data_IF_887893541223
#
_entry.id   IF_887893541223
#
_cell.length_a   1.000
_cell.length_b   1.000
_cell.length_c   1.000
_cell.angle_alpha   90.00
_cell.angle_beta   90.00
_cell.angle_gamma   90.00
#
_symmetry.space_group_name_H-M   'P 1'
#
loop_
_entity.id
_entity.type
_entity.pdbx_description
1 polymer ?
#
# COMPACT_ATOMS: atom_id res chain seq x y z
N UNK A 1 4.53 -5.86 36.29
CA UNK A 1 3.23 -5.73 34.84
C UNK A 1 4.15 -4.32 34.80
N UNK A 2 4.75 -4.39 33.34
CA UNK A 2 5.91 -2.98 32.83
C UNK A 2 4.61 -2.72 32.04
N UNK A 3 4.89 -1.18 32.80
CA UNK A 3 4.48 -0.17 31.27
C UNK A 3 4.58 -0.23 29.91
N UNK A 4 5.38 -0.95 29.12
CA UNK A 4 5.94 -1.34 28.16
C UNK A 4 4.34 -1.90 27.57
N UNK A 5 3.51 -2.55 28.21
CA UNK A 5 2.28 -3.04 27.34
C UNK A 5 1.47 -2.22 27.32
N UNK A 6 1.59 -1.16 27.94
CA UNK A 6 0.11 0.16 27.18
C UNK A 6 0.29 0.89 26.54
N UNK A 7 1.12 1.07 25.90
CA UNK A 7 2.06 1.46 24.59
C UNK A 7 1.64 0.91 23.10
N UNK A 8 1.55 -0.41 23.33
CA UNK A 8 0.60 -1.56 22.12
C UNK A 8 -0.65 -1.36 22.12
N UNK A 9 -1.28 -0.33 22.43
CA UNK A 9 -2.57 0.07 22.22
C UNK A 9 -3.69 1.01 21.36
N UNK A 10 -2.42 2.10 20.51
CA UNK A 10 -2.52 2.96 19.95
C UNK A 10 -1.94 3.35 18.42
N UNK A 11 -1.28 1.74 17.92
CA UNK A 11 -1.38 1.86 16.43
C UNK A 11 -2.93 1.22 15.59
N UNK A 12 -3.61 1.83 15.56
CA UNK A 12 -4.37 1.67 14.87
C UNK A 12 -4.46 1.56 13.37
N UNK A 13 -3.18 0.74 13.45
CA UNK A 13 -3.18 0.43 11.11
C UNK A 13 -3.63 -0.87 11.30
N UNK A 14 -4.22 -0.99 10.45
CA UNK A 14 -4.31 -2.46 9.25
C UNK A 14 -3.62 -3.51 9.33
N UNK A 15 -3.60 -4.37 10.20
CA UNK A 15 -2.54 -5.25 10.16
C UNK A 15 -2.90 -6.05 8.80
N UNK A 16 -1.46 -6.67 7.51
CA UNK A 16 -1.43 -7.56 7.10
C UNK A 16 -2.11 -9.18 7.50
N UNK A 17 -3.03 -9.50 7.28
CA UNK A 17 -3.07 -11.33 7.70
C UNK A 17 -2.27 -12.39 7.16
N UNK A 18 -0.76 -13.24 8.14
CA UNK A 18 -0.49 -14.21 8.11
C UNK A 18 1.28 -13.29 7.62
N UNK A 19 1.03 -11.87 7.67
CA UNK A 19 2.55 -11.20 7.60
C UNK A 19 3.29 -10.88 8.53
N UNK A 20 4.33 -10.31 8.39
CA UNK A 20 4.94 -9.89 9.98
C UNK A 20 5.32 -8.36 9.62
N UNK A 21 5.98 -7.95 10.60
CA UNK A 21 6.92 -6.84 10.78
C UNK A 21 7.65 -6.52 9.76
N UNK A 22 7.44 -5.31 8.98
CA UNK A 22 8.34 -5.39 7.78
C UNK A 22 9.59 -4.63 8.90
N UNK A 23 11.12 -4.80 8.26
CA UNK A 23 12.25 -4.47 9.10
C UNK A 23 12.25 -3.18 9.04
N UNK A 24 12.81 -1.95 10.16
CA UNK A 24 12.58 -0.81 9.48
C UNK A 24 13.52 0.10 8.36
N UNK A 25 12.92 0.63 7.63
CA UNK A 25 13.94 1.46 6.60
C UNK A 25 14.03 1.14 5.43
N UNK A 26 13.04 -0.88 5.23
CA UNK A 26 13.12 -1.64 4.13
C UNK A 26 11.91 -0.86 3.07
N UNK A 27 10.70 -0.34 3.20
CA UNK A 27 10.43 0.19 2.47
C UNK A 27 9.91 1.84 2.40
N UNK A 28 10.89 1.54 1.90
CA UNK A 28 11.01 3.87 2.21
C UNK A 28 9.36 4.42 1.20
N UNK A 29 9.61 3.53 -0.15
CA UNK A 29 7.96 3.93 -1.36
C UNK A 29 6.65 3.54 -0.65
N UNK A 30 6.79 2.94 1.01
CA UNK A 30 5.46 2.96 1.12
C UNK A 30 4.75 4.38 1.83
N UNK A 31 3.66 4.64 1.25
CA UNK A 31 2.93 5.72 1.59
C UNK A 31 1.66 5.33 2.18
N UNK A 32 1.45 5.63 3.62
CA UNK A 32 -0.10 6.16 4.00
C UNK A 32 -0.61 7.59 4.07
N UNK A 33 -2.01 7.05 3.19
CA UNK A 33 -2.69 8.06 3.00
C UNK A 33 -3.75 7.79 3.60
N UNK A 34 -3.61 9.41 4.30
CA UNK A 34 -4.68 9.88 5.52
C UNK A 34 -5.91 10.43 5.18
N UNK A 35 -6.90 10.11 6.15
CA UNK A 35 -7.74 11.61 6.41
C UNK A 35 -7.96 11.50 7.29
N UNK A 36 -8.83 12.45 7.89
CA UNK A 36 -8.77 12.88 9.22
C UNK A 36 -9.04 11.80 10.47
N UNK A 37 -9.69 11.05 10.13
CA UNK A 37 -9.92 9.21 11.18
C UNK A 37 -8.65 8.47 11.26
N UNK A 38 -7.22 8.96 10.14
CA UNK A 38 -6.13 7.73 10.61
C UNK A 38 -5.69 7.46 8.99
N UNK A 39 -4.75 6.35 9.30
CA UNK A 39 -4.58 5.48 8.04
C UNK A 39 -5.91 5.21 7.18
N UNK A 40 -6.02 5.50 6.10
CA UNK A 40 -7.27 5.45 5.08
C UNK A 40 -6.86 4.31 3.88
N UNK A 41 -5.47 4.32 3.33
CA UNK A 41 -5.01 3.65 2.31
C UNK A 41 -3.43 3.49 2.34
N UNK A 42 -3.56 2.68 1.77
CA UNK A 42 -1.57 2.26 1.26
C UNK A 42 -1.57 3.00 -0.30
N UNK A 43 -0.38 3.25 0.01
CA UNK A 43 0.40 3.99 -1.46
C UNK A 43 1.99 3.70 -1.60
N UNK A 44 2.58 3.95 -2.94
CA UNK A 44 3.66 3.60 -3.25
C UNK A 44 3.94 5.01 -3.74
N UNK A 45 5.64 5.60 -3.05
CA UNK A 45 5.97 6.65 -4.01
C UNK A 45 6.59 6.42 -5.40
N UNK A 46 6.08 7.04 -6.44
CA UNK A 46 6.84 6.68 -8.00
C UNK A 46 7.15 7.60 -8.11
N UNK A 47 7.20 9.10 -7.54
CA UNK A 47 8.43 9.86 -7.78
C UNK A 47 8.21 11.32 -6.64
N UNK A 48 9.04 11.87 -6.60
CA UNK A 48 9.63 12.76 -5.19
C UNK A 48 8.01 13.59 -4.61
N UNK A 49 7.43 13.80 -5.95
CA UNK A 49 6.31 14.34 -5.60
C UNK A 49 4.65 13.72 -5.55
N UNK A 50 4.92 12.64 -6.55
CA UNK A 50 3.57 11.45 -6.48
C UNK A 50 3.92 9.95 -6.23
N UNK A 51 2.39 10.12 -5.11
CA UNK A 51 1.76 8.99 -4.64
C UNK A 51 1.08 7.94 -5.62
N UNK A 52 1.08 6.56 -5.97
CA UNK A 52 0.24 5.93 -6.97
C UNK A 52 -0.20 4.77 -5.89
N UNK A 53 -1.82 4.81 -6.11
CA UNK A 53 -2.60 4.05 -5.09
C UNK A 53 -4.14 4.05 -5.71
N UNK A 54 -4.81 3.68 -5.37
CA UNK A 54 -6.10 2.79 -5.86
C UNK A 54 -7.19 3.83 -6.00
N UNK A 55 -8.26 3.82 -6.82
CA UNK A 55 -9.24 5.05 -7.04
C UNK A 55 -10.55 4.84 -6.07
N UNK A 56 -10.51 3.45 -5.46
CA UNK A 56 -11.97 3.32 -4.36
C UNK A 56 -10.74 3.32 -3.02
N UNK A 57 -10.07 4.18 -2.78
CA UNK A 57 -9.31 3.87 -1.60
C UNK A 57 -10.28 3.22 -0.34
N UNK A 58 -9.32 2.60 0.81
CA UNK A 58 -9.47 1.83 2.21
C UNK A 58 -8.11 1.36 1.91
N UNK A 59 -8.92 -0.13 2.72
CA UNK A 59 -7.07 -0.74 2.84
C UNK A 59 -6.24 -1.20 1.66
N UNK A 60 -7.05 -0.45 0.25
CA UNK A 60 -6.09 -0.68 -1.19
C UNK A 60 -4.77 0.67 -1.53
N UNK A 61 -4.43 -0.12 -2.26
CA UNK A 61 -3.58 1.13 -2.94
C UNK A 61 -2.17 1.20 -2.45
N UNK A 62 -2.00 -0.15 -1.64
CA UNK A 62 -0.64 -0.54 -1.10
C UNK A 62 0.06 -1.22 -2.32
N UNK A 63 1.37 -1.18 -2.75
CA UNK A 63 2.14 -1.96 -3.53
C UNK A 63 2.50 -3.27 -3.80
N UNK A 64 2.41 -4.38 -4.39
CA UNK A 64 2.57 -5.57 -4.75
C UNK A 64 3.77 -5.33 -5.10
N UNK A 65 4.85 -5.86 -4.85
CA UNK A 65 6.38 -5.87 -5.02
C UNK A 65 6.82 -7.17 -5.86
N UNK A 66 6.97 -7.27 -6.85
CA UNK A 66 8.36 -8.55 -7.22
C UNK A 66 9.22 -7.67 -7.78
N UNK A 67 10.51 -9.29 -7.29
CA UNK A 67 11.93 -8.59 -7.50
C UNK A 67 12.28 -6.45 -7.75
N UNK A 68 11.52 -6.04 -6.54
CA UNK A 68 12.01 -4.77 -6.17
C UNK A 68 11.22 -3.97 -7.10
N UNK A 69 10.44 -4.26 -8.08
CA UNK A 69 9.51 -3.72 -9.26
C UNK A 69 8.55 -3.15 -8.32
N UNK A 70 7.14 -2.62 -8.37
CA UNK A 70 5.97 -2.24 -7.76
C UNK A 70 5.14 -2.83 -9.05
N UNK A 71 4.93 -3.86 -8.85
CA UNK A 71 4.00 -5.00 -10.21
C UNK A 71 2.57 -4.51 -10.23
N UNK A 72 2.00 -4.23 -8.98
CA UNK A 72 0.40 -4.13 -8.72
C UNK A 72 0.11 -3.22 -8.02
N UNK A 73 -1.06 -2.79 -7.72
CA UNK A 73 -1.60 -1.76 -6.47
C UNK A 73 -2.61 -2.71 -6.10
N UNK A 74 -2.55 -2.64 -5.24
CA UNK A 74 -3.67 -3.77 -3.72
C UNK A 74 -5.56 -3.08 -4.54
N UNK A 75 -6.07 -3.85 -5.45
CA UNK A 75 -7.28 -3.47 -5.74
C UNK A 75 -8.58 -3.97 -4.41
N UNK A 76 -8.53 -4.87 -4.85
CA UNK A 76 -9.96 -5.57 -3.68
C UNK A 76 -9.29 -7.29 -3.49
N UNK A 77 -10.15 -7.92 -2.77
CA UNK A 77 -10.37 -9.25 -2.38
C UNK A 77 -11.21 -9.68 -1.63
N UNK A 78 -11.44 -10.55 -1.25
CA UNK A 78 -12.59 -11.34 -0.20
C UNK A 78 -12.38 -11.21 1.14
N UNK A 79 -13.53 -10.99 1.69
CA UNK A 79 -13.77 -10.36 3.18
C UNK A 79 -12.67 -11.70 4.20
N UNK A 80 -12.15 -12.41 3.53
CA UNK A 80 -11.71 -13.71 4.76
C UNK A 80 -10.26 -13.39 3.46
N UNK A 81 -9.51 -12.17 3.60
CA UNK A 81 -8.26 -11.79 3.04
C UNK A 81 -6.83 -12.98 2.62
N UNK A 82 -7.24 -14.15 2.96
CA UNK A 82 -6.56 -15.38 2.55
C UNK A 82 -7.38 -16.86 2.12
N UNK A 83 -8.00 -16.59 1.52
CA UNK A 83 -8.78 -17.63 0.88
C UNK A 83 -8.23 -18.05 -0.45
N UNK A 84 -7.83 -19.29 -0.79
CA UNK A 84 -7.12 -19.53 -1.50
C UNK A 84 -7.64 -19.92 -2.89
N UNK A 85 -9.38 -20.04 -2.57
CA UNK A 85 -10.24 -19.90 -3.52
C UNK A 85 -10.26 -18.56 -4.30
N UNK A 86 -10.23 -17.54 -3.52
CA UNK A 86 -10.58 -15.89 -4.14
C UNK A 86 -9.05 -15.39 -3.60
N UNK A 87 -8.07 -15.08 -4.57
CA UNK A 87 -7.08 -14.30 -4.13
C UNK A 87 -6.76 -12.98 -4.32
N UNK A 88 -6.37 -11.63 -3.31
CA UNK A 88 -6.72 -10.52 -3.60
C UNK A 88 -5.73 -10.21 -4.99
N UNK A 89 -7.18 -9.16 -5.37
CA UNK A 89 -6.66 -8.61 -7.42
C UNK A 89 -6.00 -7.42 -6.70
N UNK A 90 -4.97 -7.42 -7.75
CA UNK A 90 -4.44 -5.79 -8.13
C UNK A 90 -4.65 -5.21 -9.18
N UNK A 91 -4.25 -4.25 -9.84
CA UNK A 91 -4.34 -3.41 -10.34
C UNK A 91 -3.12 -3.79 -10.90
N UNK A 92 -2.64 -4.19 -12.73
CA UNK A 92 -1.25 -4.58 -13.08
C UNK A 92 -0.45 -3.20 -13.44
N UNK A 93 0.33 -2.35 -13.00
CA UNK A 93 0.86 -1.56 -13.12
C UNK A 93 1.82 -1.53 -15.05
N UNK A 94 2.28 -2.20 -15.28
CA UNK A 94 2.68 -2.50 -16.40
C UNK A 94 1.67 -1.94 -17.54
N UNK A 95 -0.03 -2.39 -17.34
CA UNK A 95 -0.65 -1.61 -18.30
C UNK A 95 -0.64 -0.13 -18.46
N UNK A 96 -0.31 0.22 -17.36
CA UNK A 96 -0.99 1.72 -16.89
C UNK A 96 0.44 2.42 -17.44
N UNK A 97 1.76 1.83 -17.72
CA UNK A 97 2.91 2.17 -17.19
C UNK A 97 2.91 3.43 -18.50
N UNK A 98 2.76 3.81 -19.63
CA UNK A 98 3.01 4.66 -20.66
C UNK A 98 2.04 5.50 -20.21
N UNK A 99 0.89 5.65 -19.38
CA UNK A 99 0.13 6.62 -18.98
C UNK A 99 0.35 7.55 -17.93
N UNK A 100 1.27 6.89 -16.44
CA UNK A 100 2.01 7.27 -15.34
C UNK A 100 2.71 8.04 -16.15
N UNK A 101 3.96 7.47 -16.94
CA UNK A 101 5.21 8.31 -17.10
C UNK A 101 4.62 9.57 -18.20
N UNK A 102 3.59 9.32 -18.63
CA UNK A 102 3.05 10.61 -19.05
C UNK A 102 2.72 11.97 -18.41
N UNK A 103 2.12 11.73 -17.20
CA UNK A 103 1.42 12.35 -15.86
C UNK A 103 2.45 12.89 -15.44
N UNK A 104 3.94 11.95 -15.48
CA UNK A 104 5.00 12.20 -14.06
C UNK A 104 5.83 13.43 -15.18
N UNK A 105 5.77 12.99 -16.72
CA UNK A 105 6.49 13.96 -17.90
C UNK A 105 5.87 15.58 -17.84
N UNK A 106 4.69 15.76 -17.69
CA UNK A 106 3.29 16.56 -17.89
C UNK A 106 3.28 17.65 -16.79
N UNK A 107 4.06 16.48 -15.59
CA UNK A 107 3.97 17.54 -14.39
C UNK A 107 6.32 17.88 -14.02
N UNK A 108 6.86 17.82 -14.49
CA UNK A 108 8.42 17.81 -14.30
C UNK A 108 8.59 16.92 -13.80
N UNK A 109 8.49 15.67 -13.90
CA UNK A 109 9.16 14.36 -12.96
C UNK A 109 10.29 13.79 -14.24
#
# INVERSE_FOLDING_TARGET
>A
MSLHFLLMILALGSEIKGGHIAPRNQLLYMASVQTREGHYCGGSLISDNFVLTAAHCGDSGGPLVCNGVAAGVVSFGDEECNDQHFPNVYTDVSKFRPWIDQILKENGC
#
